data_IF_152573620542
#
_entry.id   IF_152573620542
#
_cell.length_a   1.000
_cell.length_b   1.000
_cell.length_c   1.000
_cell.angle_alpha   90.00
_cell.angle_beta   90.00
_cell.angle_gamma   90.00
#
_symmetry.space_group_name_H-M   'P 1'
#
loop_
_entity.id
_entity.type
_entity.pdbx_description
1 polymer ?
#
# COMPACT_ATOMS: atom_id res chain seq x y z
N UNK A 1 24.00 -8.97 -57.08
CA UNK A 1 24.10 -9.21 -55.32
C UNK A 1 24.91 -8.11 -55.01
N UNK A 2 24.39 -6.86 -54.02
CA UNK A 2 24.29 -5.90 -53.29
C UNK A 2 23.50 -5.06 -52.92
N UNK A 3 21.84 -5.66 -53.03
CA UNK A 3 21.46 -4.58 -52.61
C UNK A 3 20.30 -4.83 -51.02
N UNK A 4 20.42 -6.08 -50.43
CA UNK A 4 19.44 -6.12 -49.49
C UNK A 4 19.77 -5.73 -48.44
N UNK A 5 20.87 -5.70 -48.40
CA UNK A 5 21.80 -5.05 -46.94
C UNK A 5 21.04 -4.14 -46.06
N UNK A 6 20.50 -3.04 -46.81
CA UNK A 6 19.74 -1.77 -45.90
C UNK A 6 18.44 -2.01 -45.40
N UNK A 7 17.91 -3.46 -45.33
CA UNK A 7 16.31 -3.56 -45.08
C UNK A 7 16.79 -4.48 -43.45
N UNK A 8 18.11 -5.20 -43.14
CA UNK A 8 18.17 -6.17 -41.71
C UNK A 8 18.46 -4.97 -41.22
N UNK A 9 18.70 -3.77 -41.25
CA UNK A 9 19.20 -2.95 -40.52
C UNK A 9 18.40 -2.23 -39.37
N UNK A 10 17.00 -2.09 -40.24
CA UNK A 10 15.47 -1.09 -39.93
C UNK A 10 14.97 -2.19 -39.24
N UNK A 11 15.07 -3.90 -39.12
CA UNK A 11 14.06 -4.18 -38.15
C UNK A 11 15.06 -4.48 -36.65
N UNK A 12 16.05 -4.19 -36.82
CA UNK A 12 16.74 -4.09 -35.22
C UNK A 12 16.37 -2.48 -34.18
N UNK A 13 15.41 -2.28 -35.04
CA UNK A 13 14.74 -0.75 -34.38
C UNK A 13 13.94 -0.84 -34.09
N UNK A 14 13.03 -2.09 -34.36
CA UNK A 14 11.63 -2.02 -34.17
C UNK A 14 11.43 -2.87 -32.70
N UNK A 15 12.15 -3.19 -32.02
CA UNK A 15 11.80 -3.95 -30.55
C UNK A 15 11.70 -2.32 -30.57
N UNK A 16 10.38 -1.65 -29.63
CA UNK A 16 9.80 -0.87 -28.83
C UNK A 16 9.94 -1.72 -27.94
N UNK A 17 11.02 -1.78 -26.91
CA UNK A 17 10.58 -2.55 -25.19
C UNK A 17 9.67 -1.62 -24.49
N UNK A 18 7.96 -2.13 -24.97
CA UNK A 18 6.59 -1.40 -23.95
C UNK A 18 7.12 -2.34 -22.43
N UNK A 19 8.05 -0.71 -22.35
CA UNK A 19 8.37 -0.72 -20.82
C UNK A 19 6.46 -0.42 -20.09
N UNK A 20 6.17 -1.42 -20.18
CA UNK A 20 5.09 -1.23 -19.08
C UNK A 20 5.42 -0.59 -17.59
N UNK A 21 5.64 0.79 -17.77
CA UNK A 21 5.80 1.27 -16.67
C UNK A 21 4.53 0.86 -15.71
N UNK A 22 4.72 -0.05 -14.83
CA UNK A 22 4.12 -0.42 -13.51
C UNK A 22 3.46 0.96 -13.56
N UNK A 23 2.71 1.64 -13.89
CA UNK A 23 1.93 3.21 -13.16
C UNK A 23 1.91 2.65 -11.84
N UNK A 24 2.85 3.79 -11.15
CA UNK A 24 3.20 3.68 -9.56
C UNK A 24 1.61 3.21 -8.80
N UNK A 25 1.18 2.13 -8.83
CA UNK A 25 -0.11 1.95 -8.09
C UNK A 25 0.03 2.04 -6.74
N UNK A 26 -0.81 3.81 -6.49
CA UNK A 26 -0.85 3.74 -5.35
C UNK A 26 -1.38 2.42 -4.42
N UNK A 27 -1.00 2.59 -2.68
CA UNK A 27 -1.45 2.11 -1.95
C UNK A 27 -2.92 2.70 -1.99
N UNK A 28 -3.97 1.68 -1.13
CA UNK A 28 -5.19 2.32 -0.72
C UNK A 28 -5.28 1.16 0.47
N UNK A 29 -5.60 2.63 1.60
CA UNK A 29 -6.04 2.00 3.34
C UNK A 29 -7.26 2.04 3.41
N UNK A 30 -8.02 0.79 3.87
CA UNK A 30 -9.03 0.83 4.18
C UNK A 30 -9.25 0.22 6.17
N UNK A 31 -9.60 1.14 6.40
CA UNK A 31 -10.13 1.56 8.46
C UNK A 31 -11.69 0.55 8.22
N UNK A 32 -11.63 -0.20 9.12
CA UNK A 32 -12.91 -1.27 9.53
C UNK A 32 -13.06 -0.36 10.80
N UNK A 33 -13.51 0.15 11.15
CA UNK A 33 -14.13 0.73 12.76
C UNK A 33 -13.87 -0.20 13.90
N UNK A 34 -14.63 -1.37 13.48
CA UNK A 34 -14.80 -2.87 14.27
C UNK A 34 -16.20 -2.67 15.25
N UNK A 35 -16.51 -3.70 16.14
CA UNK A 35 -17.28 -3.36 17.19
C UNK A 35 -16.60 -3.42 18.73
N UNK A 36 -17.61 -1.85 19.07
CA UNK A 36 -17.22 -1.01 20.64
C UNK A 36 -16.73 -2.60 21.73
N UNK A 37 -15.75 -2.28 22.02
CA UNK A 37 -15.05 -3.60 23.20
C UNK A 37 -14.62 -4.75 22.85
N UNK A 38 -14.49 -5.33 21.21
CA UNK A 38 -14.69 -6.38 20.69
C UNK A 38 -12.56 -6.57 20.73
N UNK A 39 -12.07 -4.93 20.11
CA UNK A 39 -11.05 -5.17 19.74
C UNK A 39 -10.82 -5.82 18.67
N UNK A 40 -11.56 -5.63 17.81
CA UNK A 40 -11.82 -6.51 16.09
C UNK A 40 -11.54 -5.42 15.26
N UNK A 41 -11.38 -4.14 15.53
CA UNK A 41 -10.80 -2.95 14.74
C UNK A 41 -9.46 -3.26 14.00
N UNK A 42 -9.61 -3.23 12.22
CA UNK A 42 -8.86 -3.61 11.31
C UNK A 42 -8.44 -2.69 10.72
N UNK A 43 -7.44 -2.79 9.58
CA UNK A 43 -7.02 -2.04 8.61
C UNK A 43 -6.88 -3.05 7.32
N UNK A 44 -7.53 -2.79 6.17
CA UNK A 44 -6.88 -3.48 4.78
C UNK A 44 -6.46 -2.89 3.89
N UNK A 45 -5.24 -3.51 3.50
CA UNK A 45 -4.21 -2.47 2.18
C UNK A 45 -4.18 -2.92 1.04
N UNK A 46 -4.86 -2.50 0.09
CA UNK A 46 -4.96 -2.70 -1.31
C UNK A 46 -4.25 -1.65 -2.36
N UNK A 47 -3.44 -2.61 -3.12
CA UNK A 47 -2.75 -2.37 -4.27
C UNK A 47 -3.31 -2.82 -5.61
N UNK A 48 -3.35 -1.62 -6.24
CA UNK A 48 -4.39 -2.18 -8.10
C UNK A 48 -5.57 -2.90 -7.81
N UNK A 49 -6.38 -2.66 -6.62
CA UNK A 49 -7.60 -3.13 -6.88
C UNK A 49 -7.55 -4.64 -6.31
N UNK A 50 -6.37 -5.44 -5.83
CA UNK A 50 -6.18 -6.67 -4.84
C UNK A 50 -5.48 -6.24 -3.37
N UNK A 51 -6.58 -6.56 -2.44
CA UNK A 51 -6.35 -6.84 -1.35
C UNK A 51 -4.77 -7.64 -1.20
N UNK A 52 -3.75 -6.89 -0.38
CA UNK A 52 -2.29 -7.27 -0.03
C UNK A 52 -2.01 -7.80 1.06
N UNK A 53 -2.79 -7.17 1.70
CA UNK A 53 -2.61 -7.57 3.35
C UNK A 53 -3.62 -6.95 4.37
N UNK A 54 -3.91 -7.71 5.02
CA UNK A 54 -5.30 -7.29 6.50
C UNK A 54 -4.44 -7.35 7.36
N UNK A 55 -4.76 -6.31 8.68
CA UNK A 55 -4.29 -6.14 10.02
C UNK A 55 -5.65 -6.14 10.25
N UNK A 56 -5.47 -7.14 11.13
CA UNK A 56 -7.02 -7.61 12.40
C UNK A 56 -6.43 -7.15 13.61
N UNK A 57 -7.27 -6.94 14.69
CA UNK A 57 -7.38 -6.81 16.08
C UNK A 57 -6.15 -5.65 16.16
N UNK A 58 -6.45 -4.23 15.44
CA UNK A 58 -5.39 -3.28 15.36
C UNK A 58 -5.59 -2.59 16.72
N UNK A 59 -6.92 -2.77 17.33
CA UNK A 59 -7.57 -2.49 18.83
C UNK A 59 -8.81 -2.47 18.78
N UNK A 60 -9.41 -1.68 19.05
CA UNK A 60 -11.34 -1.57 19.23
C UNK A 60 -11.92 -1.29 18.43
N UNK A 61 -11.84 0.73 18.29
CA UNK A 61 -12.21 1.43 17.12
C UNK A 61 -11.49 2.15 16.55
N UNK A 62 -11.15 1.98 14.91
CA UNK A 62 -10.51 2.04 14.08
C UNK A 62 -10.87 3.69 13.77
N UNK A 63 -10.55 5.09 14.29
CA UNK A 63 -11.78 6.07 14.04
C UNK A 63 -10.91 7.11 12.99
N UNK A 64 -9.96 7.10 12.84
CA UNK A 64 -9.33 8.08 11.72
C UNK A 64 -7.94 7.49 10.90
N UNK A 65 -7.39 8.00 10.21
CA UNK A 65 -6.22 7.70 9.24
C UNK A 65 -5.65 8.72 8.91
N UNK A 66 -4.52 8.54 9.09
CA UNK A 66 -3.38 10.36 9.11
C UNK A 66 -2.29 9.97 7.76
N UNK A 67 -2.35 9.98 7.19
CA UNK A 67 -0.68 9.56 6.24
C UNK A 67 -0.11 11.15 5.85
N UNK A 68 1.23 10.62 7.00
CA UNK A 68 2.48 11.75 6.63
C UNK A 68 3.33 11.39 6.56
N UNK A 69 4.35 11.60 5.37
CA UNK A 69 5.31 11.16 4.38
C UNK A 69 5.13 9.71 4.26
N UNK A 70 5.97 8.44 4.42
CA UNK A 70 6.16 7.16 4.37
C UNK A 70 5.52 6.66 5.64
N UNK A 71 4.24 6.88 6.28
CA UNK A 71 4.09 6.84 7.80
C UNK A 71 2.37 6.58 7.50
N UNK A 72 2.08 5.58 8.11
CA UNK A 72 0.46 5.75 8.60
C UNK A 72 0.08 5.65 9.62
N UNK A 73 -0.51 7.04 10.34
CA UNK A 73 -1.08 7.15 11.72
C UNK A 73 -2.50 6.98 12.04
N UNK A 74 -3.03 6.00 12.83
CA UNK A 74 -3.68 5.17 12.94
C UNK A 74 -4.72 5.84 14.61
N UNK A 75 -4.97 6.68 14.55
CA UNK A 75 -6.29 6.92 15.81
C UNK A 75 -7.16 5.47 15.82
N UNK A 76 -6.87 4.92 17.74
CA UNK A 76 -7.52 3.58 17.68
C UNK A 76 -8.52 4.32 18.95
N UNK A 77 -10.22 4.96 19.11
CA UNK A 77 -10.73 5.25 20.08
C UNK A 77 -11.17 3.74 20.92
N UNK A 78 -11.32 4.39 22.19
CA UNK A 78 -11.31 3.05 22.99
C UNK A 78 -10.58 2.00 23.56
N UNK A 79 -9.05 2.48 22.92
CA UNK A 79 -8.07 1.80 23.10
C UNK A 79 -6.69 2.78 23.33
N UNK A 80 -7.21 3.82 23.31
CA UNK A 80 -6.12 5.01 24.52
C UNK A 80 -4.91 5.23 23.53
N UNK A 81 -4.84 4.94 22.18
CA UNK A 81 -3.66 4.73 21.17
C UNK A 81 -3.89 5.01 19.81
N UNK A 82 -2.56 6.11 19.70
CA UNK A 82 -2.62 5.99 18.29
C UNK A 82 -1.22 4.73 17.62
N UNK A 83 -1.70 3.90 16.72
CA UNK A 83 -0.82 3.32 16.06
C UNK A 83 0.26 3.90 14.72
N UNK A 84 0.94 3.61 14.58
CA UNK A 84 2.03 4.24 13.19
C UNK A 84 2.61 3.39 13.16
N UNK A 85 2.18 3.00 11.65
CA UNK A 85 3.32 1.83 10.99
C UNK A 85 4.29 3.00 9.52
N UNK A 86 5.04 1.71 9.76
CA UNK A 86 5.47 3.03 7.99
C UNK A 86 5.25 1.70 6.83
N UNK A 87 4.95 2.74 5.75
CA UNK A 87 4.56 2.41 4.11
C UNK A 87 5.74 1.95 3.70
N UNK A 88 5.33 0.79 2.84
CA UNK A 88 6.62 0.65 2.09
C UNK A 88 5.84 -0.08 0.25
N UNK A 89 6.37 -0.09 -0.65
CA UNK A 89 6.07 -0.63 -1.79
C UNK A 89 5.04 -1.97 -1.68
N UNK A 90 5.06 -2.71 -0.68
CA UNK A 90 4.14 -3.74 0.08
C UNK A 90 3.26 -3.85 0.82
N UNK A 91 3.10 -2.51 1.08
CA UNK A 91 1.49 -2.78 2.47
C UNK A 91 3.06 -1.89 3.56
N UNK A 92 2.23 -2.05 4.47
CA UNK A 92 2.45 -2.25 6.25
C UNK A 92 4.04 -2.38 6.97
N UNK A 93 4.84 -2.22 7.29
CA UNK A 93 5.48 -2.73 8.27
C UNK A 93 4.81 -3.08 9.37
N UNK A 94 4.94 -4.43 9.80
CA UNK A 94 4.74 -4.90 10.95
C UNK A 94 5.57 -5.06 12.08
N UNK A 95 5.44 -5.08 13.52
CA UNK A 95 4.63 -4.43 13.69
C UNK A 95 4.48 -2.96 14.06
N UNK A 96 3.43 -2.83 14.16
CA UNK A 96 3.14 -1.04 14.02
C UNK A 96 3.76 -0.21 15.40
N UNK A 97 4.14 0.97 15.77
CA UNK A 97 4.84 1.48 17.13
C UNK A 97 3.39 1.90 17.65
N UNK A 98 3.43 1.92 18.88
CA UNK A 98 2.28 2.45 19.80
C UNK A 98 2.33 4.02 20.47
N UNK A 99 1.60 4.88 20.73
CA UNK A 99 1.56 5.69 21.38
C UNK A 99 0.19 6.16 21.90
N UNK A 100 0.56 6.52 23.21
CA UNK A 100 0.03 6.07 24.36
C UNK A 100 -0.91 7.73 24.19
N UNK A 101 -2.12 7.82 24.25
CA UNK A 101 -2.91 9.05 24.03
C UNK A 101 -3.45 9.54 25.53
N UNK A 102 -3.39 8.63 26.69
CA UNK A 102 -3.61 8.82 28.17
C UNK A 102 -2.70 7.77 29.32
#
# INVERSE_FOLDING_TARGET
MKKIFPVILLIAIACEDNLYEESDVALTFIATEGTFGDGDGAITVFKGGKQIQNISNVGDVVQALLIQDDKLFVLVNNSHMIKRYSITGSGLSLPGFEIPTG
#
